data_IF_397581261143
#
_entry.id   IF_397581261143
#
_cell.length_a   1.000
_cell.length_b   1.000
_cell.length_c   1.000
_cell.angle_alpha   90.00
_cell.angle_beta   90.00
_cell.angle_gamma   90.00
#
_symmetry.space_group_name_H-M   'P 1'
#
loop_
_entity.id
_entity.type
_entity.pdbx_description
1 polymer ?
#
# COMPACT_ATOMS: atom_id res chain seq x y z
N UNK A 1 -55.09 -34.06 -39.06
CA UNK A 1 -54.11 -33.11 -39.29
C UNK A 1 -53.70 -31.81 -38.34
N UNK A 2 -54.55 -31.69 -36.96
CA UNK A 2 -53.87 -30.79 -36.55
C UNK A 2 -53.41 -31.25 -34.86
N UNK A 3 -53.26 -32.78 -34.74
CA UNK A 3 -53.07 -33.33 -33.58
C UNK A 3 -51.22 -33.62 -34.15
N UNK A 4 -51.03 -33.79 -35.09
CA UNK A 4 -49.66 -33.62 -35.67
C UNK A 4 -48.89 -32.95 -35.50
N UNK A 5 -49.22 -30.83 -35.57
CA UNK A 5 -49.16 -29.88 -35.49
C UNK A 5 -48.77 -29.92 -33.91
N UNK A 6 -49.35 -30.30 -33.48
CA UNK A 6 -49.55 -30.36 -31.54
C UNK A 6 -48.44 -30.79 -31.13
N UNK A 7 -48.14 -32.25 -31.37
CA UNK A 7 -47.01 -33.16 -31.35
C UNK A 7 -45.64 -32.41 -31.62
N UNK A 8 -45.47 -32.27 -32.83
CA UNK A 8 -44.56 -31.65 -33.07
C UNK A 8 -43.82 -30.01 -32.55
N UNK A 9 -44.57 -29.42 -32.30
CA UNK A 9 -44.30 -28.42 -31.56
C UNK A 9 -44.35 -28.36 -29.88
N UNK A 10 -44.96 -29.78 -29.61
CA UNK A 10 -44.52 -30.10 -28.27
C UNK A 10 -42.97 -30.24 -28.22
N UNK A 11 -42.65 -31.65 -28.80
CA UNK A 11 -41.30 -32.23 -28.91
C UNK A 11 -40.04 -31.06 -29.21
N UNK A 12 -40.77 -29.66 -29.80
CA UNK A 12 -39.67 -28.93 -30.48
C UNK A 12 -39.65 -27.97 -29.22
N UNK A 13 -40.51 -27.40 -28.34
CA UNK A 13 -40.23 -26.96 -26.64
C UNK A 13 -39.52 -27.90 -26.04
N UNK A 14 -40.08 -29.09 -25.62
CA UNK A 14 -38.89 -29.55 -24.71
C UNK A 14 -37.03 -29.73 -25.37
N UNK A 15 -37.28 -29.86 -26.75
CA UNK A 15 -35.72 -29.87 -27.08
C UNK A 15 -35.10 -28.68 -26.63
N UNK A 16 -35.74 -27.60 -27.13
CA UNK A 16 -35.67 -26.21 -26.36
C UNK A 16 -35.05 -25.93 -24.97
N UNK A 17 -35.90 -26.99 -24.44
CA UNK A 17 -35.76 -26.46 -22.86
C UNK A 17 -34.58 -27.28 -22.12
N UNK A 18 -34.42 -28.61 -22.64
CA UNK A 18 -33.06 -29.18 -22.87
C UNK A 18 -31.87 -28.37 -23.18
N UNK A 19 -32.07 -28.08 -24.48
CA UNK A 19 -30.75 -26.75 -24.70
C UNK A 19 -30.43 -26.04 -23.33
N UNK A 20 -31.52 -25.29 -23.12
CA UNK A 20 -31.16 -23.93 -22.04
C UNK A 20 -30.48 -24.33 -21.01
N UNK A 21 -31.48 -25.83 -20.46
CA UNK A 21 -30.97 -26.42 -19.58
C UNK A 21 -29.69 -27.02 -19.40
N UNK A 22 -28.88 -27.63 -20.56
CA UNK A 22 -27.52 -27.84 -20.63
C UNK A 22 -26.49 -26.65 -20.75
N UNK A 23 -26.88 -25.45 -21.44
CA UNK A 23 -26.49 -24.58 -21.44
C UNK A 23 -26.03 -23.46 -20.04
N UNK A 24 -27.50 -23.53 -19.30
CA UNK A 24 -27.39 -22.51 -18.02
C UNK A 24 -26.12 -23.90 -17.22
N UNK A 25 -26.26 -25.33 -17.37
CA UNK A 25 -25.01 -26.22 -16.47
C UNK A 25 -24.07 -25.33 -16.59
N UNK A 26 -23.68 -25.44 -18.13
CA UNK A 26 -21.87 -25.21 -18.48
C UNK A 26 -21.97 -23.97 -18.14
N UNK A 27 -22.85 -23.02 -18.10
CA UNK A 27 -22.61 -21.74 -17.42
C UNK A 27 -22.32 -21.79 -15.78
N UNK A 28 -23.27 -22.44 -15.04
CA UNK A 28 -22.67 -23.22 -13.72
C UNK A 28 -21.49 -23.53 -13.68
N UNK A 29 -21.17 -24.12 -14.28
CA UNK A 29 -19.52 -25.23 -14.26
C UNK A 29 -18.60 -23.87 -14.38
N UNK A 30 -18.94 -23.33 -15.49
CA UNK A 30 -17.98 -22.37 -15.93
C UNK A 30 -17.39 -20.87 -14.21
N UNK A 31 -19.28 -20.36 -14.29
CA UNK A 31 -18.87 -19.77 -12.64
C UNK A 31 -17.81 -20.33 -11.69
N UNK A 32 -18.74 -21.79 -11.39
CA UNK A 32 -17.73 -22.67 -9.97
C UNK A 32 -16.21 -22.67 -10.54
N UNK A 33 -15.59 -22.93 -11.80
CA UNK A 33 -14.20 -22.47 -11.92
C UNK A 33 -13.62 -21.21 -11.64
N UNK A 34 -14.60 -19.81 -12.04
CA UNK A 34 -13.98 -18.55 -11.78
C UNK A 34 -14.06 -18.07 -10.82
N UNK A 35 -14.81 -18.94 -9.57
CA UNK A 35 -14.55 -19.05 -8.57
C UNK A 35 -13.76 -19.44 -7.57
N UNK A 36 -13.65 -20.33 -7.79
CA UNK A 36 -11.93 -21.28 -7.81
C UNK A 36 -10.78 -20.58 -8.04
N UNK A 37 -11.08 -20.27 -9.24
CA UNK A 37 -9.55 -19.46 -9.64
C UNK A 37 -9.21 -18.59 -9.00
N UNK A 38 -10.64 -17.59 -8.47
CA UNK A 38 -10.61 -15.98 -7.74
C UNK A 38 -10.14 -16.42 -6.42
N UNK A 39 -10.33 -17.76 -5.71
CA UNK A 39 -9.49 -17.98 -4.28
C UNK A 39 -8.14 -18.18 -4.17
N UNK A 40 -7.99 -18.92 -5.07
CA UNK A 40 -6.21 -19.57 -5.41
C UNK A 40 -5.77 -18.14 -5.67
N UNK A 41 -6.27 -17.22 -6.36
CA UNK A 41 -5.31 -15.67 -6.58
C UNK A 41 -5.65 -15.23 -5.19
N UNK A 42 -6.69 -14.93 -4.79
CA UNK A 42 -6.35 -14.20 -3.78
C UNK A 42 -5.63 -14.70 -2.72
N UNK A 43 -5.34 -15.87 -2.19
CA UNK A 43 -4.94 -16.64 -1.17
C UNK A 43 -3.01 -16.27 -1.56
N UNK A 44 -3.07 -16.53 -3.13
CA UNK A 44 -1.65 -15.89 -3.52
C UNK A 44 -0.93 -14.81 -3.53
N UNK A 45 -2.12 -14.12 -3.52
CA UNK A 45 -1.35 -12.32 -3.39
C UNK A 45 -1.74 -12.39 -1.43
N UNK A 46 -2.05 -12.97 -0.76
CA UNK A 46 -1.86 -12.82 0.34
C UNK A 46 -0.33 -13.48 0.61
N UNK A 47 0.05 -14.71 0.60
CA UNK A 47 1.25 -15.14 0.90
C UNK A 47 2.25 -14.17 -0.16
N UNK A 48 2.01 -14.06 -1.16
CA UNK A 48 2.93 -12.94 -1.64
C UNK A 48 3.21 -11.75 -0.90
N UNK A 49 2.27 -10.93 -0.31
CA UNK A 49 2.49 -9.72 0.76
C UNK A 49 3.10 -10.12 2.24
N UNK A 50 2.99 -11.70 2.65
CA UNK A 50 3.83 -11.66 3.68
C UNK A 50 5.01 -12.13 3.20
N UNK A 51 5.07 -12.66 2.53
CA UNK A 51 6.70 -12.95 1.80
C UNK A 51 7.21 -11.42 1.90
N UNK A 52 6.96 -11.04 0.86
CA UNK A 52 7.04 -9.41 0.53
C UNK A 52 7.99 -8.73 2.21
N UNK A 53 6.91 -8.87 2.72
CA UNK A 53 6.89 -8.08 4.03
C UNK A 53 7.92 -8.94 4.78
N UNK A 54 8.15 -10.06 4.92
CA UNK A 54 9.07 -10.84 5.96
C UNK A 54 11.17 -11.14 4.73
N UNK A 55 10.65 -10.29 3.74
CA UNK A 55 11.91 -10.20 3.15
C UNK A 55 12.42 -8.87 3.30
N UNK A 56 11.59 -8.10 3.69
CA UNK A 56 12.05 -6.72 3.72
C UNK A 56 12.44 -6.25 4.90
N UNK A 57 11.64 -7.30 6.35
CA UNK A 57 12.75 -7.12 7.64
C UNK A 57 13.82 -7.59 7.27
N UNK A 58 14.06 -8.79 6.70
CA UNK A 58 15.48 -9.43 6.92
C UNK A 58 16.35 -8.64 6.16
N UNK A 59 16.01 -8.07 5.32
CA UNK A 59 16.94 -7.14 4.23
C UNK A 59 17.08 -6.00 5.01
N UNK A 60 16.21 -5.15 5.65
CA UNK A 60 16.89 -4.25 6.55
C UNK A 60 17.48 -4.61 7.56
N UNK A 61 17.27 -5.85 8.55
CA UNK A 61 18.32 -6.40 9.46
C UNK A 61 19.64 -6.35 8.82
N UNK A 62 19.55 -6.85 7.64
CA UNK A 62 21.19 -6.83 7.36
C UNK A 62 21.28 -5.92 6.23
N UNK A 63 20.71 -4.69 5.92
CA UNK A 63 21.54 -3.39 5.89
C UNK A 63 21.84 -2.53 7.14
N UNK A 64 21.41 -2.26 8.23
CA UNK A 64 21.69 -2.47 9.49
C UNK A 64 23.10 -2.69 9.63
N UNK A 65 23.10 -4.41 9.42
CA UNK A 65 23.86 -5.10 10.25
C UNK A 65 25.75 -4.59 9.86
N UNK A 66 25.22 -4.29 8.17
CA UNK A 66 26.28 -4.37 7.07
C UNK A 66 26.71 -2.62 7.59
N UNK A 67 25.66 -2.00 7.45
CA UNK A 67 25.99 -0.53 7.79
C UNK A 67 27.07 -0.01 8.65
N UNK A 68 26.84 -0.88 10.00
CA UNK A 68 27.23 -0.64 11.33
C UNK A 68 28.64 -1.41 11.15
N UNK A 69 29.02 -2.64 10.36
CA UNK A 69 30.09 -2.80 9.88
C UNK A 69 30.80 -1.76 9.21
N UNK A 70 30.34 -1.43 8.08
CA UNK A 70 30.93 -0.24 7.44
C UNK A 70 31.56 0.94 7.94
N UNK A 71 30.52 1.43 9.37
CA UNK A 71 30.93 2.60 9.94
C UNK A 71 31.89 2.49 10.89
N UNK A 72 32.17 0.91 11.41
CA UNK A 72 33.13 0.61 12.20
C UNK A 72 34.48 0.74 11.49
N UNK A 73 34.49 0.33 10.30
CA UNK A 73 35.63 0.40 9.28
C UNK A 73 36.34 1.36 8.93
N UNK A 74 35.02 2.54 8.46
CA UNK A 74 35.54 3.75 8.29
C UNK A 74 35.89 4.29 9.43
N UNK A 75 35.39 4.50 10.51
CA UNK A 75 36.34 4.98 11.95
C UNK A 75 37.62 4.14 12.33
N UNK A 76 37.67 2.71 11.61
CA UNK A 76 39.05 2.45 12.28
C UNK A 76 40.30 3.21 11.28
N UNK A 77 39.88 2.89 9.79
CA UNK A 77 40.73 3.98 8.93
C UNK A 77 40.57 5.58 8.93
N UNK A 78 39.19 6.26 9.55
CA UNK A 78 40.28 7.31 10.27
C UNK A 78 41.08 7.73 11.76
N UNK A 79 40.81 6.65 12.26
CA UNK A 79 41.64 6.39 13.56
C UNK A 79 43.23 6.27 13.49
N UNK A 80 43.21 5.29 11.88
CA UNK A 80 44.59 4.88 11.57
C UNK A 80 45.34 6.40 10.82
N UNK A 81 44.41 7.20 10.18
CA UNK A 81 44.80 8.54 9.70
C UNK A 81 45.39 9.34 10.50
N UNK A 82 44.89 9.41 11.64
CA UNK A 82 44.91 10.56 12.94
C UNK A 82 45.73 10.07 13.65
N UNK A 83 46.52 8.34 13.55
CA UNK A 83 47.35 8.10 14.25
C UNK A 83 48.71 8.90 13.58
N UNK A 84 48.82 9.46 12.02
CA UNK A 84 49.35 9.69 11.18
C UNK A 84 50.17 10.91 11.28
N UNK A 85 48.52 11.86 10.85
CA UNK A 85 48.48 12.83 10.19
C UNK A 85 47.41 13.84 11.45
N UNK A 86 47.68 15.47 11.61
CA UNK A 86 46.67 15.94 12.15
C UNK A 86 45.40 16.33 11.85
N UNK A 87 43.95 16.16 12.52
CA UNK A 87 42.64 16.10 12.17
C UNK A 87 42.17 17.00 10.95
N UNK A 88 42.84 18.29 11.01
CA UNK A 88 42.50 19.16 9.76
C UNK A 88 42.88 18.84 8.35
N UNK A 89 44.03 18.32 8.44
CA UNK A 89 44.52 17.48 7.42
C UNK A 89 43.69 16.33 7.00
N UNK A 90 43.69 15.07 8.12
CA UNK A 90 42.69 14.34 7.59
C UNK A 90 40.91 14.63 6.74
N UNK A 91 40.74 15.54 7.79
CA UNK A 91 39.07 16.26 7.02
C UNK A 91 39.43 16.91 5.71
N UNK A 92 40.31 17.52 5.46
CA UNK A 92 40.83 17.86 4.15
C UNK A 92 41.28 16.65 2.79
N UNK A 93 41.55 15.67 3.35
CA UNK A 93 42.14 14.48 2.71
C UNK A 93 40.46 13.60 2.00
N UNK A 94 39.80 13.72 3.11
CA UNK A 94 38.61 12.63 3.18
C UNK A 94 36.95 14.21 2.65
N UNK A 95 37.67 15.39 2.87
CA UNK A 95 36.42 16.09 1.91
C UNK A 95 35.09 16.15 2.91
N UNK A 96 35.42 15.72 4.06
CA UNK A 96 34.22 16.15 5.43
C UNK A 96 34.76 17.20 6.19
N UNK A 97 34.08 17.81 7.19
CA UNK A 97 33.99 18.84 7.88
C UNK A 97 35.11 18.56 9.02
N UNK A 98 35.74 19.06 9.84
CA UNK A 98 36.41 18.92 10.93
C UNK A 98 36.02 18.31 11.84
N UNK A 99 34.80 18.89 12.05
CA UNK A 99 34.03 18.80 13.39
C UNK A 99 33.11 17.47 13.05
N UNK A 100 33.52 16.63 12.07
CA UNK A 100 33.04 15.23 11.32
C UNK A 100 33.74 14.12 12.07
N UNK A 101 35.42 14.52 12.26
CA UNK A 101 36.36 13.61 12.31
C UNK A 101 36.12 13.38 13.65
N UNK A 102 35.76 11.95 14.15
CA UNK A 102 35.17 11.85 15.39
C UNK A 102 36.90 11.20 15.68
N UNK A 103 37.13 11.54 17.21
CA UNK A 103 38.19 11.20 18.05
C UNK A 103 37.92 9.67 18.62
N UNK A 104 38.78 8.66 18.57
CA UNK A 104 38.25 7.52 19.48
C UNK A 104 37.47 7.74 21.03
N UNK A 105 37.57 8.61 21.32
CA UNK A 105 37.34 8.51 22.58
C UNK A 105 35.68 9.48 23.42
N UNK A 106 35.50 9.82 21.68
CA UNK A 106 33.88 10.17 22.26
C UNK A 106 32.88 9.16 21.49
N UNK A 107 32.12 8.20 22.53
CA UNK A 107 30.40 7.33 22.25
C UNK A 107 29.66 8.03 20.89
N UNK A 108 29.04 7.01 20.32
CA UNK A 108 27.95 7.84 19.55
C UNK A 108 26.80 8.01 20.28
N UNK A 109 26.56 9.64 20.12
CA UNK A 109 25.80 9.59 20.45
C UNK A 109 24.61 10.20 19.38
N UNK A 110 23.57 8.89 19.25
CA UNK A 110 22.66 9.05 18.17
C UNK A 110 22.08 9.95 17.29
N UNK A 111 22.45 9.98 16.51
CA UNK A 111 22.13 11.04 15.48
C UNK A 111 20.72 10.55 15.02
N UNK A 112 19.79 11.25 16.07
CA UNK A 112 18.16 11.23 15.75
C UNK A 112 17.79 12.32 14.09
N UNK A 113 16.74 11.21 13.94
CA UNK A 113 16.31 11.49 12.12
C UNK A 113 16.07 13.35 12.22
N UNK A 114 16.54 14.01 11.84
CA UNK A 114 15.81 15.87 11.12
C UNK A 114 14.88 15.63 10.72
N UNK A 115 13.59 15.95 11.60
CA UNK A 115 12.61 16.53 11.36
C UNK A 115 12.48 18.22 11.67
N UNK A 116 11.59 18.55 10.95
CA UNK A 116 11.22 19.58 10.72
C UNK A 116 12.36 20.62 9.95
N UNK A 117 11.80 21.89 8.79
CA UNK A 117 10.75 22.25 8.87
C UNK A 117 10.58 23.33 7.49
N UNK A 118 9.52 23.13 6.99
CA UNK A 118 9.07 24.15 5.73
C UNK A 118 7.46 24.53 6.36
N UNK A 119 7.37 25.29 7.22
CA UNK A 119 6.23 25.99 7.81
C UNK A 119 6.08 26.95 6.41
N UNK A 120 4.87 26.66 5.76
CA UNK A 120 4.46 27.85 5.19
C UNK A 120 3.26 28.18 6.74
N UNK A 121 3.86 30.03 7.25
CA UNK A 121 2.64 30.25 7.85
C UNK A 121 1.61 30.99 6.64
N UNK A 122 0.55 31.27 6.89
CA UNK A 122 -0.37 32.63 6.05
C UNK A 122 -1.46 32.62 7.68
N UNK A 123 -1.58 33.34 8.34
CA UNK A 123 -2.05 33.84 9.46
C UNK A 123 -3.29 34.74 8.82
N UNK A 124 -4.50 33.91 9.65
CA UNK A 124 -5.83 35.08 10.14
C UNK A 124 -6.56 35.76 8.71
N UNK A 125 -7.97 35.51 8.78
CA UNK A 125 -8.69 35.61 10.07
C UNK A 125 -10.18 35.28 10.57
N UNK A 126 -10.42 35.14 11.49
CA UNK A 126 -11.74 34.57 12.16
C UNK A 126 -13.11 35.89 11.93
N UNK A 127 -13.93 35.37 11.50
CA UNK A 127 -15.63 35.49 11.99
C UNK A 127 -16.54 34.33 12.49
N UNK A 128 -16.78 34.24 13.86
CA UNK A 128 -17.71 33.48 14.15
C UNK A 128 -18.58 33.94 14.05
N UNK A 129 -20.35 33.18 14.31
CA UNK A 129 -21.52 34.02 14.49
C UNK A 129 -22.62 34.08 13.66
N UNK A 130 -23.34 33.45 12.39
CA UNK A 130 -24.99 33.78 12.69
C UNK A 130 -25.42 32.81 13.61
N UNK A 131 -26.38 32.57 14.41
CA UNK A 131 -27.16 31.60 14.75
C UNK A 131 -29.14 31.25 14.28
N UNK A 132 -29.23 30.01 14.11
CA UNK A 132 -30.06 30.21 14.60
C UNK A 132 -31.37 31.06 13.53
N UNK A 133 -31.67 30.32 12.51
CA UNK A 133 -32.75 30.28 11.70
C UNK A 133 -33.38 28.66 10.99
N UNK A 134 -33.79 27.82 12.28
CA UNK A 134 -34.54 26.90 12.04
C UNK A 134 -36.02 27.57 12.43
N UNK A 135 -36.77 27.55 11.71
CA UNK A 135 -37.99 27.61 11.42
C UNK A 135 -38.93 27.82 10.36
N UNK A 136 -40.10 27.15 9.68
CA UNK A 136 -41.00 27.62 8.96
C UNK A 136 -40.90 27.57 7.66
N UNK A 137 -41.14 26.13 7.04
CA UNK A 137 -42.23 26.10 6.04
C UNK A 137 -42.07 24.64 5.61
N UNK A 138 -42.97 24.07 6.65
CA UNK A 138 -44.47 23.57 6.36
C UNK A 138 -44.88 23.61 4.72
N UNK A 139 -45.68 22.92 4.48
CA UNK A 139 -46.73 22.74 3.47
C UNK A 139 -45.91 22.17 1.84
N UNK A 140 -46.19 21.50 0.86
CA UNK A 140 -46.95 21.00 0.26
C UNK A 140 -46.38 19.39 -0.12
N UNK A 141 -47.07 18.34 0.37
CA UNK A 141 -48.31 17.61 -1.11
C UNK A 141 -47.86 17.47 -2.21
N UNK A 142 -47.83 16.45 -3.38
CA UNK A 142 -48.13 15.15 -2.83
C UNK A 142 -47.33 13.96 -3.76
N UNK A 143 -47.55 13.26 -3.31
CA UNK A 143 -47.37 11.57 -4.29
C UNK A 143 -48.56 11.39 -4.91
N UNK A 144 -48.35 11.00 -6.44
CA UNK A 144 -49.15 10.11 -7.31
C UNK A 144 -48.44 9.98 -8.85
N UNK A 145 -48.61 9.07 -9.75
CA UNK A 145 -49.53 8.07 -9.64
C UNK A 145 -48.87 6.99 -10.81
N UNK A 146 -49.37 5.72 -10.29
CA UNK A 146 -49.42 4.49 -11.10
C UNK A 146 -48.46 4.02 -11.98
#
# INVERSE_FOLDING_TARGET
MAEVRKSAKQTQARKRAREKAAEFRAQQDQLEQLAVDYFVAADSLDEIQEETERQIVALREKAEKQSESARRDADAVVQKMLGLVNRTEVAARLGINVRDVKKASDSPTSAAPVDGTTAVQSDQDPAADDAANREQHSNQEQPEFV
#
